data_IF_781645471774
#
_entry.id   IF_781645471774
#
_cell.length_a   1.000
_cell.length_b   1.000
_cell.length_c   1.000
_cell.angle_alpha   90.00
_cell.angle_beta   90.00
_cell.angle_gamma   90.00
#
_symmetry.space_group_name_H-M   'P 1'
#
loop_
_entity.id
_entity.type
_entity.pdbx_description
1 polymer ?
#
# COMPACT_ATOMS: atom_id res chain seq x y z
N UNK A 1 16.06 44.96 2.15
CA UNK A 1 16.76 43.74 1.19
C UNK A 1 15.76 42.54 2.04
N UNK A 2 14.69 42.01 2.08
CA UNK A 2 14.31 40.86 2.95
C UNK A 2 15.13 39.73 2.55
N UNK A 3 15.18 39.43 3.53
CA UNK A 3 16.25 37.48 3.19
C UNK A 3 14.89 36.39 2.74
N UNK A 4 15.58 36.32 2.14
CA UNK A 4 14.69 35.24 1.30
C UNK A 4 14.86 33.89 2.20
N UNK A 5 14.26 33.58 2.47
CA UNK A 5 13.33 32.14 3.53
C UNK A 5 13.63 31.51 2.08
N UNK A 6 14.80 30.78 2.23
CA UNK A 6 15.00 29.10 1.50
C UNK A 6 14.11 28.37 2.41
N UNK A 7 13.15 27.75 1.89
CA UNK A 7 12.56 26.75 2.60
C UNK A 7 12.77 25.65 1.76
N UNK A 8 12.60 24.47 2.65
CA UNK A 8 13.12 23.40 2.54
C UNK A 8 12.64 22.56 1.23
N UNK A 9 12.26 23.31 0.36
CA UNK A 9 11.78 22.72 -1.05
C UNK A 9 12.33 21.64 -1.65
N UNK A 10 13.60 21.41 -1.27
CA UNK A 10 14.65 20.90 -2.25
C UNK A 10 14.34 19.20 -1.78
N UNK A 11 14.07 19.23 -0.41
CA UNK A 11 14.12 18.01 -0.02
C UNK A 11 12.02 17.18 -0.46
N UNK A 12 11.18 18.57 -0.22
CA UNK A 12 9.67 17.99 -0.66
C UNK A 12 9.61 18.00 -2.47
N UNK A 13 10.10 18.02 -3.50
CA UNK A 13 10.44 18.32 -4.66
C UNK A 13 10.90 16.99 -4.87
N UNK A 14 11.87 16.65 -4.15
CA UNK A 14 12.69 15.04 -4.33
C UNK A 14 11.92 13.82 -3.56
N UNK A 15 10.95 14.15 -2.88
CA UNK A 15 10.27 13.50 -2.12
C UNK A 15 8.97 13.04 -2.96
N UNK A 16 7.97 14.04 -3.26
CA UNK A 16 7.33 13.84 -4.64
C UNK A 16 7.21 13.49 -5.66
N UNK A 17 8.97 13.51 -6.31
CA UNK A 17 9.00 12.71 -7.68
C UNK A 17 9.59 11.69 -7.43
N UNK A 18 10.15 11.36 -6.04
CA UNK A 18 10.22 9.70 -6.08
C UNK A 18 9.08 9.20 -5.43
N UNK A 19 8.59 10.00 -5.01
CA UNK A 19 6.89 8.78 -5.05
C UNK A 19 6.17 8.87 -6.46
N UNK A 20 6.01 9.71 -7.02
CA UNK A 20 5.45 9.60 -8.38
C UNK A 20 6.28 8.97 -9.26
N UNK A 21 7.67 8.63 -9.30
CA UNK A 21 7.94 7.37 -9.81
C UNK A 21 7.81 6.49 -9.43
N UNK A 22 7.43 5.90 -7.90
CA UNK A 22 7.20 4.73 -7.55
C UNK A 22 5.85 3.97 -7.76
N UNK A 23 4.55 5.34 -7.50
CA UNK A 23 3.42 4.48 -7.16
C UNK A 23 2.37 5.66 -8.74
N UNK A 24 3.04 6.87 -8.89
CA UNK A 24 2.49 7.25 -9.63
C UNK A 24 2.90 7.41 -11.15
N UNK A 25 3.63 6.05 -11.42
CA UNK A 25 3.87 5.79 -13.15
C UNK A 25 3.02 4.57 -13.49
N UNK A 26 2.26 4.93 -14.64
CA UNK A 26 1.80 3.81 -15.61
C UNK A 26 2.52 2.22 -15.70
N UNK A 27 2.15 1.10 -14.62
CA UNK A 27 3.03 -0.17 -15.27
C UNK A 27 2.00 -0.99 -16.28
N UNK A 28 2.17 -1.50 -17.26
CA UNK A 28 1.37 -2.05 -17.54
C UNK A 28 0.97 -3.72 -16.78
N UNK A 29 0.15 -3.64 -16.54
CA UNK A 29 -0.76 -5.24 -15.95
C UNK A 29 -1.26 -6.15 -16.74
N UNK A 30 -0.42 -7.27 -17.62
CA UNK A 30 -1.07 -8.63 -18.09
C UNK A 30 -1.95 -8.91 -17.47
N UNK A 31 -2.06 -9.49 -16.48
CA UNK A 31 -2.49 -11.03 -15.57
C UNK A 31 -3.13 -9.91 -14.60
N UNK A 32 -4.21 -9.95 -14.04
CA UNK A 32 -4.94 -9.21 -12.86
C UNK A 32 -6.17 -10.29 -12.15
N UNK A 33 -5.91 -9.59 -10.91
CA UNK A 33 -7.55 -10.71 -9.89
C UNK A 33 -8.07 -9.03 -9.23
N UNK A 34 -9.39 -9.39 -8.87
CA UNK A 34 -10.20 -8.69 -8.30
C UNK A 34 -9.96 -8.65 -6.95
N UNK A 35 -10.18 -7.72 -6.03
CA UNK A 35 -10.12 -7.52 -4.21
C UNK A 35 -11.34 -6.84 -4.34
N UNK A 36 -11.86 -7.37 -3.09
CA UNK A 36 -13.36 -6.22 -2.67
C UNK A 36 -12.70 -5.48 -1.36
N UNK A 37 -12.87 -4.29 -1.78
CA UNK A 37 -12.51 -3.79 -0.66
C UNK A 37 -13.69 -2.43 -0.38
N UNK A 38 -13.71 -1.50 0.16
CA UNK A 38 -14.71 -0.85 0.73
C UNK A 38 -14.84 0.66 -0.51
N UNK A 39 -16.11 1.19 -0.16
CA UNK A 39 -16.24 2.21 -1.14
C UNK A 39 -15.20 3.41 -1.04
N UNK A 40 -15.35 3.52 0.43
CA UNK A 40 -14.52 5.00 1.11
C UNK A 40 -12.95 4.81 0.22
N UNK A 41 -12.53 3.53 0.65
CA UNK A 41 -11.14 3.42 0.27
C UNK A 41 -10.77 3.35 -1.49
N UNK A 42 -11.98 2.68 -1.76
CA UNK A 42 -11.65 3.37 -3.55
C UNK A 42 -12.33 4.40 -4.14
N UNK A 43 -12.38 4.89 -2.99
CA UNK A 43 -12.94 6.69 -3.73
C UNK A 43 -11.03 7.64 -3.19
N UNK A 44 -10.68 7.14 -1.91
CA UNK A 44 -9.18 7.89 -1.86
C UNK A 44 -8.29 7.32 -2.64
N UNK A 45 -8.80 6.28 -3.09
CA UNK A 45 -8.01 5.73 -4.58
C UNK A 45 -7.83 6.51 -5.86
N UNK A 46 -9.15 6.87 -5.92
CA UNK A 46 -9.47 7.57 -7.24
C UNK A 46 -9.05 8.91 -7.22
N UNK A 47 -9.05 9.60 -5.95
CA UNK A 47 -9.03 11.16 -5.59
C UNK A 47 -7.11 11.46 -6.17
N UNK A 48 -6.64 10.23 -5.85
CA UNK A 48 -5.01 10.51 -5.59
C UNK A 48 -4.62 10.41 -7.38
N UNK A 49 -5.40 9.17 -8.25
CA UNK A 49 -5.04 8.94 -9.36
C UNK A 49 -5.40 10.20 -10.15
N UNK A 50 -6.96 10.56 -9.98
CA UNK A 50 -7.54 11.64 -10.89
C UNK A 50 -6.54 13.13 -10.46
N UNK A 51 -6.16 13.27 -9.58
CA UNK A 51 -6.06 14.53 -8.81
C UNK A 51 -4.39 15.32 -9.03
N UNK A 52 -3.79 13.82 -8.77
CA UNK A 52 -2.35 13.80 -8.74
C UNK A 52 -1.43 13.65 -10.11
N UNK A 53 -2.28 12.06 -10.61
CA UNK A 53 -1.27 11.81 -11.44
C UNK A 53 -2.17 12.07 -12.93
N UNK A 54 -3.39 12.93 -13.05
CA UNK A 54 -3.97 13.60 -14.02
C UNK A 54 -3.91 12.48 -15.68
N UNK A 55 -4.36 11.74 -14.79
CA UNK A 55 -4.33 10.31 -15.90
C UNK A 55 -2.93 9.48 -16.48
N UNK A 56 -1.73 10.19 -15.71
CA UNK A 56 -0.07 9.15 -16.31
C UNK A 56 -0.56 8.05 -15.08
N UNK A 57 -1.34 7.51 -14.58
CA UNK A 57 -1.81 6.23 -14.10
C UNK A 57 -3.20 5.85 -13.96
N UNK A 58 -2.97 4.27 -13.48
CA UNK A 58 -4.38 3.98 -12.92
C UNK A 58 -4.75 3.63 -11.79
N UNK A 59 -6.06 3.60 -11.04
CA UNK A 59 -6.36 2.71 -9.75
C UNK A 59 -5.77 1.46 -9.57
N UNK A 60 -5.80 1.03 -10.86
CA UNK A 60 -4.94 -0.61 -11.08
C UNK A 60 -3.78 -0.56 -10.42
N UNK A 61 -2.77 0.34 -11.91
CA UNK A 61 -1.59 0.59 -11.29
C UNK A 61 -0.83 1.13 -9.97
N UNK A 62 -1.56 2.27 -9.72
CA UNK A 62 -1.32 2.64 -8.50
C UNK A 62 -1.92 1.95 -7.13
N UNK A 63 -2.18 0.77 -7.16
CA UNK A 63 -3.14 -0.23 -6.37
C UNK A 63 -1.93 -1.05 -6.12
N UNK A 64 -1.62 -1.85 -7.36
CA UNK A 64 -0.49 -2.92 -7.20
C UNK A 64 0.51 -2.33 -7.15
N UNK A 65 1.45 -0.96 -7.48
CA UNK A 65 2.43 -0.68 -6.74
C UNK A 65 2.56 -0.48 -5.28
N UNK A 66 1.47 0.13 -4.38
CA UNK A 66 1.52 -0.21 -3.45
C UNK A 66 1.81 -1.29 -2.58
N UNK A 67 1.17 -2.01 -3.29
CA UNK A 67 1.27 -3.82 -2.54
C UNK A 67 2.14 -4.25 -3.09
N UNK A 68 2.91 -4.02 -4.24
CA UNK A 68 4.49 -4.20 -4.47
C UNK A 68 5.54 -3.99 -3.73
N UNK A 69 5.37 -3.33 -3.55
CA UNK A 69 5.91 -2.12 -2.19
C UNK A 69 6.14 -2.74 -1.00
N UNK A 70 5.08 -3.06 -0.53
CA UNK A 70 4.68 -3.41 1.00
C UNK A 70 5.04 -5.15 0.61
N UNK A 71 4.78 -5.70 -0.32
CA UNK A 71 5.55 -7.39 -0.39
C UNK A 71 6.99 -7.55 -0.28
N UNK A 72 7.36 -6.76 -0.96
CA UNK A 72 8.84 -6.63 -1.20
C UNK A 72 9.46 -5.93 0.19
N UNK A 73 8.83 -4.94 0.68
CA UNK A 73 9.36 -4.13 1.98
C UNK A 73 9.60 -5.40 3.60
N UNK A 74 8.57 -6.52 3.36
CA UNK A 74 7.91 -7.38 4.10
C UNK A 74 8.09 -9.15 3.77
N UNK A 75 9.24 -8.89 2.74
CA UNK A 75 9.38 -10.39 1.99
C UNK A 75 10.13 -10.81 3.15
N UNK A 76 10.93 -10.67 3.69
CA UNK A 76 11.69 -11.86 5.00
C UNK A 76 10.76 -11.59 6.17
N UNK A 77 9.78 -10.83 6.81
CA UNK A 77 8.76 -11.02 7.44
C UNK A 77 7.69 -12.34 6.84
N UNK A 78 7.41 -12.22 5.80
CA UNK A 78 6.61 -13.23 5.46
C UNK A 78 7.17 -14.70 4.85
N UNK A 79 8.23 -14.35 4.85
CA UNK A 79 9.07 -16.00 4.29
C UNK A 79 9.48 -16.48 6.07
N UNK A 80 9.22 -15.99 7.07
CA UNK A 80 9.23 -16.51 8.30
C UNK A 80 7.85 -16.95 8.86
N UNK A 81 6.84 -15.99 8.37
CA UNK A 81 5.50 -16.82 8.39
C UNK A 81 4.85 -18.00 7.59
N UNK A 82 5.77 -17.93 6.54
CA UNK A 82 5.49 -19.51 6.09
C UNK A 82 6.49 -20.28 6.09
N UNK A 83 7.25 -20.34 7.11
CA UNK A 83 8.59 -21.23 7.65
C UNK A 83 7.41 -21.82 8.87
N UNK A 84 7.32 -20.58 9.31
CA UNK A 84 6.63 -21.36 11.02
C UNK A 84 5.62 -22.20 10.38
N UNK A 85 4.10 -21.83 9.37
CA UNK A 85 3.14 -22.32 8.93
C UNK A 85 3.54 -23.50 8.59
N UNK A 86 5.02 -23.91 8.14
CA UNK A 86 4.92 -25.18 7.60
C UNK A 86 6.47 -26.03 8.66
N UNK A 87 6.21 -26.01 9.81
CA UNK A 87 6.72 -26.26 11.23
C UNK A 87 8.15 -26.23 11.12
N UNK A 88 8.65 -25.46 10.37
CA UNK A 88 10.14 -26.00 9.57
C UNK A 88 10.84 -24.79 11.02
N UNK A 89 10.77 -23.41 11.83
CA UNK A 89 11.29 -22.93 12.61
C UNK A 89 11.52 -24.01 14.14
N UNK A 90 12.72 -23.22 14.66
CA UNK A 90 12.91 -23.78 15.73
C UNK A 90 12.69 -22.48 17.12
N UNK A 91 12.07 -23.14 18.28
CA UNK A 91 11.71 -21.49 19.35
C UNK A 91 12.62 -20.70 19.12
N UNK A 92 14.10 -20.74 19.11
CA UNK A 92 14.82 -19.89 19.54
C UNK A 92 14.57 -18.43 18.28
N UNK A 93 14.42 -19.06 17.60
CA UNK A 93 14.34 -18.08 15.51
C UNK A 93 13.06 -17.22 15.63
N UNK A 94 12.25 -16.99 16.58
CA UNK A 94 10.93 -16.52 16.57
C UNK A 94 11.07 -15.30 17.53
N UNK A 95 11.70 -15.48 18.41
CA UNK A 95 12.07 -14.02 19.82
C UNK A 95 12.65 -12.67 18.79
N UNK A 96 12.93 -12.96 18.29
CA UNK A 96 12.88 -11.32 16.97
C UNK A 96 11.95 -11.55 16.69
N UNK A 97 11.08 -12.34 15.79
CA UNK A 97 10.11 -12.11 14.94
C UNK A 97 8.35 -11.96 16.07
N UNK A 98 8.36 -12.53 17.18
CA UNK A 98 7.54 -12.03 17.97
C UNK A 98 7.06 -10.71 18.29
N UNK A 99 8.11 -9.45 18.65
CA UNK A 99 7.30 -8.00 18.38
C UNK A 99 7.31 -7.73 17.42
N UNK A 100 8.20 -8.09 16.37
CA UNK A 100 7.44 -7.50 15.25
C UNK A 100 6.56 -7.82 14.23
N UNK A 101 6.42 -9.40 14.62
CA UNK A 101 5.49 -10.20 13.66
C UNK A 101 3.82 -9.79 13.81
N UNK A 102 3.84 -9.32 15.77
CA UNK A 102 2.84 -9.09 16.29
C UNK A 102 2.46 -8.09 15.29
N UNK A 103 2.93 -6.93 15.61
CA UNK A 103 2.88 -5.21 15.58
C UNK A 103 2.34 -5.40 13.86
N UNK A 104 2.91 -6.51 12.93
CA UNK A 104 2.66 -6.80 11.16
C UNK A 104 1.14 -7.18 11.55
N UNK A 105 0.60 -8.16 12.13
CA UNK A 105 -0.37 -8.95 12.84
C UNK A 105 -1.40 -7.81 13.04
N UNK A 106 -1.58 -7.01 13.65
CA UNK A 106 -2.11 -6.41 14.57
C UNK A 106 -2.64 -4.98 13.09
N UNK A 107 -1.70 -4.61 12.88
CA UNK A 107 -1.31 -3.71 11.42
C UNK A 107 -2.28 -3.80 10.30
N UNK A 108 -2.14 -5.20 10.12
CA UNK A 108 -2.48 -5.43 8.54
C UNK A 108 -3.24 -6.33 8.55
N UNK A 109 -3.18 -7.53 9.56
CA UNK A 109 -3.91 -8.80 9.32
C UNK A 109 -4.89 -8.82 10.43
N UNK A 110 -5.58 -7.76 11.24
CA UNK A 110 -6.25 -7.96 12.48
C UNK A 110 -8.05 -7.67 11.61
N UNK A 111 -8.61 -8.74 11.75
CA UNK A 111 -9.75 -9.14 10.62
C UNK A 111 -11.01 -7.72 11.45
N UNK A 112 -11.88 -7.36 10.68
CA UNK A 112 -12.84 -6.56 11.02
C UNK A 112 -14.38 -7.29 10.24
N UNK A 113 -15.22 -6.16 10.73
CA UNK A 113 -16.41 -6.19 10.32
C UNK A 113 -17.09 -5.84 8.57
N UNK A 114 -16.39 -4.65 8.81
CA UNK A 114 -16.54 -4.19 7.37
C UNK A 114 -16.55 -4.71 6.01
N UNK A 115 -18.13 -4.57 5.50
CA UNK A 115 -18.70 -5.47 4.42
C UNK A 115 -17.46 -4.82 3.06
N UNK A 116 -17.04 -6.09 2.10
CA UNK A 116 -16.48 -5.23 1.09
C UNK A 116 -16.74 -5.73 -0.39
N UNK A 117 -18.34 -5.88 0.03
CA UNK A 117 -19.01 -6.75 -1.17
C UNK A 117 -19.39 -5.76 -2.36
N UNK A 118 -19.34 -4.55 -1.81
CA UNK A 118 -19.60 -3.28 -3.06
C UNK A 118 -18.80 -2.09 -3.93
N UNK A 119 -17.48 -3.13 -3.44
CA UNK A 119 -16.37 -2.29 -4.22
C UNK A 119 -15.48 -3.26 -4.47
N UNK A 120 -14.53 -2.98 -5.59
CA UNK A 120 -13.68 -3.64 -6.25
C UNK A 120 -12.50 -2.90 -6.90
N UNK A 121 -11.37 -3.24 -6.40
CA UNK A 121 -9.99 -2.96 -6.94
C UNK A 121 -9.40 -4.16 -8.55
N UNK A 122 -8.77 -3.63 -9.00
CA UNK A 122 -7.95 -4.66 -10.04
C UNK A 122 -6.75 -4.24 -9.67
N UNK A 123 -5.78 -5.68 -9.34
CA UNK A 123 -4.16 -5.73 -9.08
C UNK A 123 -3.51 -6.53 -10.25
N UNK A 124 -2.61 -6.25 -10.06
CA UNK A 124 -1.79 -7.58 -10.36
C UNK A 124 -1.66 -8.62 -9.84
N UNK A 125 -1.69 -10.26 -10.76
CA UNK A 125 -2.18 -11.33 -10.12
C UNK A 125 -1.11 -11.57 -9.46
N UNK A 126 -0.08 -11.23 -9.34
CA UNK A 126 1.00 -11.92 -8.60
C UNK A 126 1.15 -11.41 -6.95
N UNK A 127 0.24 -9.99 -7.12
CA UNK A 127 0.29 -9.04 -5.60
C UNK A 127 -0.86 -10.14 -5.07
N UNK A 128 -2.03 -10.60 -6.03
CA UNK A 128 -3.13 -10.96 -5.00
C UNK A 128 -3.04 -12.59 -5.17
N UNK A 129 -1.97 -12.90 -5.76
CA UNK A 129 -1.79 -14.44 -4.62
C UNK A 129 -0.64 -14.74 -3.75
N UNK A 130 0.19 -13.59 -4.04
CA UNK A 130 1.03 -13.13 -2.62
C UNK A 130 0.60 -13.10 -0.62
N UNK A 131 -0.97 -12.21 -1.36
CA UNK A 131 -1.63 -11.53 -0.24
C UNK A 131 -2.32 -12.68 0.02
N UNK A 132 -3.01 -13.43 -0.89
CA UNK A 132 -3.17 -14.62 -0.49
C UNK A 132 -2.91 -15.71 0.13
N UNK A 133 -1.41 -16.41 -0.10
CA UNK A 133 -0.54 -17.14 0.67
C UNK A 133 -0.41 -16.30 2.17
N UNK A 134 0.23 -15.00 1.87
CA UNK A 134 0.20 -14.53 3.40
C UNK A 134 -1.07 -14.96 4.45
N UNK A 135 -2.28 -14.61 3.96
CA UNK A 135 -3.52 -14.36 4.64
C UNK A 135 -3.32 -16.09 5.08
N UNK A 136 -3.18 -17.08 4.45
CA UNK A 136 -3.44 -18.50 4.75
C UNK A 136 -2.34 -18.86 5.60
N UNK A 137 -1.12 -17.90 5.78
CA UNK A 137 -0.24 -18.37 6.96
C UNK A 137 -0.43 -17.87 8.24
N UNK A 138 -1.08 -16.59 8.54
CA UNK A 138 -1.77 -16.15 9.40
C UNK A 138 -2.12 -16.09 10.46
N UNK A 139 -3.67 -17.00 9.88
CA UNK A 139 -4.49 -17.35 10.73
C UNK A 139 -5.13 -16.63 11.74
N UNK A 140 -5.19 -15.78 11.36
CA UNK A 140 -5.35 -14.19 11.96
C UNK A 140 -7.20 -14.11 12.23
N UNK A 141 -7.63 -15.05 11.07
CA UNK A 141 -9.77 -14.63 10.24
C UNK A 141 -9.45 -13.35 9.26
N UNK A 142 -8.58 -12.85 9.06
CA UNK A 142 -8.46 -11.81 7.89
C UNK A 142 -8.64 -12.07 6.26
N UNK A 143 -9.31 -11.35 5.72
CA UNK A 143 -9.28 -11.90 4.23
C UNK A 143 -8.21 -11.10 3.33
N UNK A 144 -8.37 -11.70 2.23
CA UNK A 144 -7.35 -11.13 0.86
C UNK A 144 -8.19 -9.14 1.10
N UNK A 145 -9.14 -9.45 1.10
CA UNK A 145 -9.89 -7.53 1.22
C UNK A 145 -9.60 -6.87 2.08
N UNK A 146 -9.64 -7.65 3.41
CA UNK A 146 -9.47 -6.46 4.39
C UNK A 146 -7.52 -6.59 4.39
N UNK A 147 -6.85 -7.22 4.31
CA UNK A 147 -5.31 -7.51 4.18
C UNK A 147 -4.98 -5.96 3.22
N UNK A 148 -5.44 -6.54 1.97
CA UNK A 148 -4.91 -5.21 1.23
C UNK A 148 -5.54 -4.43 1.19
N UNK A 149 -6.44 -3.65 1.96
CA UNK A 149 -6.84 -2.80 2.18
C UNK A 149 -6.37 -2.11 3.39
N UNK A 150 -5.67 -3.17 4.75
CA UNK A 150 -5.26 -1.96 5.43
C UNK A 150 -4.05 -1.83 4.97
N UNK A 151 -3.42 -2.26 4.06
CA UNK A 151 -2.21 -1.69 3.31
C UNK A 151 -2.21 -0.24 3.08
N UNK A 152 -3.02 -0.55 2.21
CA UNK A 152 -3.60 0.74 1.32
C UNK A 152 -3.80 1.70 1.78
N UNK A 153 -4.22 1.86 3.37
CA UNK A 153 -5.03 2.78 4.19
C UNK A 153 -3.89 3.29 5.04
N UNK A 154 -2.55 2.09 5.43
CA UNK A 154 -1.79 2.65 6.16
C UNK A 154 -0.94 3.30 4.94
N UNK A 155 -0.13 2.91 4.00
CA UNK A 155 0.50 3.82 2.74
C UNK A 155 -0.09 5.13 2.60
N UNK A 156 -1.67 4.96 2.82
CA UNK A 156 -2.04 7.01 2.66
C UNK A 156 -1.97 7.68 3.32
N UNK A 157 -2.13 7.14 4.53
CA UNK A 157 -1.87 7.84 5.87
C UNK A 157 -0.87 8.21 6.17
N UNK A 158 0.30 7.40 5.94
CA UNK A 158 1.48 7.86 6.19
C UNK A 158 2.34 8.53 4.80
N UNK A 159 1.87 8.80 3.85
CA UNK A 159 2.01 9.81 2.99
C UNK A 159 0.42 10.63 3.01
N UNK A 160 -0.05 11.12 3.77
CA UNK A 160 -1.46 12.04 3.67
C UNK A 160 -0.61 13.56 3.41
N UNK A 161 0.23 13.68 4.47
CA UNK A 161 1.15 15.55 3.77
C UNK A 161 1.29 15.77 2.62
N UNK A 162 2.39 13.98 2.24
CA UNK A 162 2.39 14.51 1.07
C UNK A 162 1.48 14.79 -0.08
N UNK A 163 0.79 13.66 -0.16
CA UNK A 163 -0.28 13.94 -1.24
C UNK A 163 -1.18 15.01 -1.24
N UNK A 164 -0.98 15.80 -0.34
CA UNK A 164 -1.80 17.03 -0.45
C UNK A 164 -1.16 17.98 -0.98
N UNK A 165 0.44 17.95 -0.09
CA UNK A 165 1.18 19.34 -1.15
C UNK A 165 0.97 18.67 -2.46
N UNK A 166 1.07 17.63 -3.20
CA UNK A 166 1.42 17.56 -4.59
C UNK A 166 -0.23 17.99 -4.87
N UNK A 167 -1.76 17.30 -4.31
CA UNK A 167 -2.88 18.08 -4.57
C UNK A 167 -2.76 19.57 -5.15
N UNK A 168 -2.26 20.08 -4.12
CA UNK A 168 -2.30 21.84 -4.09
C UNK A 168 -1.29 22.31 -5.57
N UNK A 169 -0.01 21.62 -5.65
CA UNK A 169 0.63 21.67 -7.14
C UNK A 169 -0.22 21.79 -8.02
N UNK A 170 -0.89 20.42 -8.76
CA UNK A 170 -1.99 20.67 -9.54
C UNK A 170 -2.45 21.48 -9.53
N UNK A 171 -3.28 22.12 -8.64
CA UNK A 171 -4.17 23.11 -8.78
C UNK A 171 -3.23 24.51 -8.74
N UNK A 172 -2.72 24.66 -8.11
CA UNK A 172 -1.67 25.87 -8.25
C UNK A 172 -1.27 26.15 -9.55
N UNK A 173 -1.19 25.34 -10.48
CA UNK A 173 -0.40 25.15 -11.90
C UNK A 173 -1.55 24.62 -13.22
N UNK A 174 -2.72 25.07 -12.25
CA UNK A 174 -4.36 25.22 -13.57
C UNK A 174 -3.90 26.57 -14.13
N UNK A 175 -4.19 26.80 -15.50
CA UNK A 175 -3.93 28.09 -16.33
C UNK A 175 -5.38 29.09 -15.99
#
# INVERSE_FOLDING_TARGET
MNPSIKTNTGNSEKAKSDYAEIYLTRVPIKHQRCIGITEKTLDKLKSVVRLIAQNNTTVRSYASAILREHLREYKFLHEIMRKVMYDKLMPGDLAIYQTVGENYLETYLCPDSQSRGSAWIHVDVECAEALKQIVSWADTGATIGSFAESIILVHLGLNDELLEQMKSDVYNCQP
#
